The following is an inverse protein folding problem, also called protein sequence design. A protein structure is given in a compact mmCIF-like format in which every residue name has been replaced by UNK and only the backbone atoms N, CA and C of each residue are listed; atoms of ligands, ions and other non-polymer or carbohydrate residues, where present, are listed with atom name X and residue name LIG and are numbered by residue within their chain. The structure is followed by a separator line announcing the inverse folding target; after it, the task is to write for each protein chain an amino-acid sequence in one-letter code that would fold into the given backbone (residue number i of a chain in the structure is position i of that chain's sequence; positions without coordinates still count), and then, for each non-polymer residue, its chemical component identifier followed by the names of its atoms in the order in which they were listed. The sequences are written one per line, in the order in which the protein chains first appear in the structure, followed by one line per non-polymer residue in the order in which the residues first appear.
data_IF_659411933492
#
_entry.id   IF_659411933492
#
_cell.length_a   1.000
_cell.length_b   1.000
_cell.length_c   1.000
_cell.angle_alpha   90.00
_cell.angle_beta   90.00
_cell.angle_gamma   90.00
#
_symmetry.space_group_name_H-M   'P 1'
#
loop_
_entity.id
_entity.type
_entity.pdbx_description
1 polymer ?
#
# COMPACT_ATOMS: atom_id res chain seq x y z
N UNK A 1 -23.94 -14.53 8.18
CA UNK A 1 -23.00 -15.43 7.76
C UNK A 1 -21.58 -16.06 7.78
N UNK A 2 -21.08 -17.08 8.45
CA UNK A 2 -20.02 -17.15 8.69
C UNK A 2 -19.35 -17.57 7.56
N UNK A 3 -18.16 -16.35 6.57
CA UNK A 3 -17.39 -15.98 5.67
C UNK A 3 -16.63 -17.79 5.88
N UNK A 4 -16.19 -18.23 4.80
CA UNK A 4 -15.96 -19.50 4.52
C UNK A 4 -14.13 -19.03 4.10
N UNK A 5 -13.87 -17.58 4.43
CA UNK A 5 -12.59 -17.33 4.79
C UNK A 5 -11.98 -17.09 5.71
N UNK A 6 -10.67 -17.05 5.69
CA UNK A 6 -9.32 -16.36 6.78
C UNK A 6 -8.75 -15.22 6.25
N UNK A 7 -8.99 -13.90 6.17
CA UNK A 7 -8.66 -12.89 6.02
C UNK A 7 -6.65 -12.71 6.48
N UNK A 8 -6.39 -13.32 7.34
CA UNK A 8 -5.06 -13.31 7.80
C UNK A 8 -4.27 -14.43 7.01
N UNK A 9 -4.60 -15.72 6.30
CA UNK A 9 -4.09 -16.62 5.82
C UNK A 9 -4.09 -16.31 4.39
N UNK A 10 -5.05 -15.39 4.33
CA UNK A 10 -5.08 -14.62 2.67
C UNK A 10 -3.47 -13.84 2.52
N UNK A 11 -3.65 -12.87 3.77
CA UNK A 11 -2.73 -12.09 3.71
C UNK A 11 -1.34 -12.78 3.79
N UNK A 12 -1.11 -13.54 4.38
CA UNK A 12 -0.06 -14.34 4.59
C UNK A 12 0.48 -14.83 3.43
N UNK A 13 -0.34 -15.88 2.76
CA UNK A 13 -0.03 -16.14 1.98
C UNK A 13 0.32 -15.06 0.63
N UNK A 14 -0.06 -14.03 -0.09
CA UNK A 14 0.23 -13.09 -0.85
C UNK A 14 1.46 -12.69 -0.15
N UNK A 15 1.92 -12.12 1.06
CA UNK A 15 3.31 -11.69 1.77
C UNK A 15 4.00 -12.59 1.63
N UNK A 16 4.09 -14.26 1.35
CA UNK A 16 4.76 -15.02 0.96
C UNK A 16 5.58 -15.14 -0.65
N UNK A 17 4.00 -15.39 -1.45
CA UNK A 17 4.10 -14.96 -2.97
C UNK A 17 5.10 -13.86 -2.97
N UNK A 18 4.85 -12.58 -2.19
CA UNK A 18 5.70 -11.08 -2.87
C UNK A 18 7.33 -11.97 -2.49
N UNK A 19 7.48 -11.65 -1.25
CA UNK A 19 8.66 -12.19 -0.09
C UNK A 19 9.46 -13.59 -0.90
N UNK A 20 8.89 -14.58 -1.06
CA UNK A 20 9.92 -15.94 -1.44
C UNK A 20 9.45 -15.86 -3.00
N UNK A 21 8.47 -16.07 -3.75
CA UNK A 21 8.31 -16.11 -5.11
C UNK A 21 8.78 -14.47 -6.00
N UNK A 22 8.99 -13.33 -5.41
CA UNK A 22 8.93 -12.46 -6.20
C UNK A 22 8.31 -11.51 -6.81
N UNK A 23 6.79 -12.79 -6.85
CA UNK A 23 5.71 -11.86 -7.21
C UNK A 23 5.42 -10.45 -6.79
N UNK A 24 4.84 -9.20 -7.87
CA UNK A 24 4.10 -8.10 -7.60
C UNK A 24 2.90 -8.12 -6.64
N UNK A 25 2.88 -7.36 -5.58
CA UNK A 25 1.34 -7.26 -4.81
C UNK A 25 0.25 -6.84 -5.74
N UNK A 26 0.74 -6.13 -7.02
CA UNK A 26 -0.15 -5.87 -7.56
C UNK A 26 -0.92 -6.69 -8.45
N UNK A 27 -0.35 -7.52 -8.85
CA UNK A 27 -0.91 -9.24 -9.74
C UNK A 27 -1.35 -9.55 -8.65
N UNK A 28 -0.93 -10.09 -7.45
CA UNK A 28 -1.50 -11.38 -6.18
C UNK A 28 -2.83 -10.93 -6.03
N UNK A 29 -3.02 -9.51 -5.23
CA UNK A 29 -3.87 -9.10 -4.60
C UNK A 29 -5.25 -8.94 -5.99
N UNK A 30 -5.68 -8.28 -6.60
CA UNK A 30 -6.68 -8.90 -7.33
C UNK A 30 -6.95 -10.21 -7.84
N UNK A 31 -6.34 -11.09 -7.60
CA UNK A 31 -6.89 -12.46 -7.28
C UNK A 31 -7.52 -13.30 -6.44
N UNK A 32 -6.42 -12.69 -5.37
CA UNK A 32 -7.25 -13.30 -3.94
C UNK A 32 -8.87 -12.22 -3.58
N UNK A 33 -8.93 -11.29 -3.88
CA UNK A 33 -10.19 -10.25 -3.61
C UNK A 33 -11.18 -10.70 -4.54
N UNK A 34 -11.35 -11.61 -5.87
CA UNK A 34 -12.58 -12.20 -6.33
C UNK A 34 -13.14 -13.28 -5.51
N UNK A 35 -12.39 -13.73 -4.36
CA UNK A 35 -13.51 -14.19 -3.57
C UNK A 35 -14.15 -13.98 -2.23
N UNK A 36 -14.23 -12.43 -1.71
CA UNK A 36 -13.67 -11.39 -0.59
C UNK A 36 -15.01 -10.69 -0.83
N UNK A 37 -15.46 -10.18 -0.03
CA UNK A 37 -16.70 -9.25 0.33
C UNK A 37 -15.96 -7.87 -0.28
N UNK A 38 -16.70 -7.42 -1.03
CA UNK A 38 -16.31 -5.82 -0.93
C UNK A 38 -15.68 -5.36 0.66
N UNK A 39 -16.38 -4.93 1.77
CA UNK A 39 -16.40 -5.00 2.89
C UNK A 39 -14.86 -5.24 3.51
N UNK A 40 -14.19 -6.84 3.25
CA UNK A 40 -13.32 -7.24 3.66
C UNK A 40 -11.99 -6.64 2.88
N UNK A 41 -12.54 -6.74 1.28
CA UNK A 41 -11.34 -5.98 0.32
C UNK A 41 -10.01 -5.16 1.11
N UNK A 42 -10.82 -4.48 1.72
CA UNK A 42 -9.87 -3.70 2.23
C UNK A 42 -9.39 -3.56 3.34
N UNK A 43 -9.57 -4.75 4.20
CA UNK A 43 -8.77 -4.99 5.35
C UNK A 43 -8.28 -5.78 4.76
N UNK A 44 -8.34 -5.85 4.11
CA UNK A 44 -7.16 -7.61 3.38
C UNK A 44 -5.57 -6.60 2.37
N UNK A 45 -6.26 -5.73 2.03
CA UNK A 45 -5.52 -4.52 1.59
C UNK A 45 -4.33 -3.91 2.60
N UNK A 46 -4.92 -3.21 3.54
CA UNK A 46 -4.51 -2.79 4.75
C UNK A 46 -3.63 -4.13 5.54
N UNK A 47 -3.59 -5.21 5.79
CA UNK A 47 -2.92 -5.94 6.30
C UNK A 47 -1.56 -6.09 5.27
N UNK A 48 -2.29 -6.57 3.95
CA UNK A 48 -1.23 -6.90 3.06
C UNK A 48 0.21 -5.63 2.97
N UNK A 49 -0.70 -4.51 2.80
CA UNK A 49 -0.13 -3.33 2.25
C UNK A 49 1.17 -3.17 3.67
N UNK A 50 0.45 -2.72 4.74
CA UNK A 50 0.95 -2.52 6.01
C UNK A 50 2.03 -3.83 6.36
N UNK A 51 1.93 -4.98 6.76
CA UNK A 51 3.11 -5.69 6.50
C UNK A 51 3.87 -5.61 5.65
N UNK A 52 4.24 -5.59 4.79
CA UNK A 52 5.12 -5.32 3.88
C UNK A 52 5.88 -3.87 3.98
N UNK A 53 4.90 -2.54 4.43
CA UNK A 53 5.73 -1.96 4.66
C UNK A 53 6.46 -1.43 6.23
N UNK A 54 6.04 -2.27 7.01
CA UNK A 54 6.69 -2.36 8.30
C UNK A 54 7.74 -3.27 8.60
N UNK A 55 8.01 -4.49 6.90
CA UNK A 55 8.42 -5.69 7.29
C UNK A 55 9.62 -5.56 8.34
N UNK A 56 10.21 -4.83 8.03
CA UNK A 56 11.91 -5.06 8.97
C UNK A 56 11.62 -5.00 10.17
N UNK A 57 10.52 -3.89 10.65
CA UNK A 57 10.46 -4.09 11.90
C UNK A 57 9.97 -5.62 12.83
N UNK A 58 8.71 -5.92 12.07
CA UNK A 58 8.37 -7.24 11.98
C UNK A 58 8.97 -8.47 12.46
N UNK A 59 10.05 -8.54 10.99
CA UNK A 59 11.19 -9.49 11.38
C UNK A 59 11.89 -9.27 12.23
N UNK A 60 12.07 -8.24 12.57
CA UNK A 60 12.92 -8.03 13.67
C UNK A 60 12.40 -8.37 15.07
N UNK A 61 10.85 -8.03 15.45
CA UNK A 61 10.61 -8.61 16.52
C UNK A 61 9.96 -9.88 16.45
N UNK A 62 9.98 -10.89 16.02
CA UNK A 62 9.93 -12.27 15.65
C UNK A 62 11.14 -12.68 16.19
N UNK A 63 12.75 -12.20 15.50
CA UNK A 63 13.63 -12.99 16.12
C UNK A 63 14.18 -12.18 17.56
N UNK A 64 13.50 -11.33 18.17
CA UNK A 64 13.65 -11.38 19.56
C UNK A 64 12.22 -12.22 20.40
N UNK A 65 11.11 -12.70 19.78
CA UNK A 65 10.62 -13.52 20.23
C UNK A 65 10.77 -15.35 19.74
N UNK A 66 11.38 -15.40 19.29
CA UNK A 66 11.39 -16.89 18.68
C UNK A 66 12.99 -17.25 18.49
N UNK A 67 13.48 -17.96 19.34
CA UNK A 67 15.02 -18.46 19.09
C UNK A 67 15.18 -19.34 17.59
N UNK A 68 14.17 -20.04 16.79
CA UNK A 68 13.84 -20.28 15.66
C UNK A 68 12.97 -20.08 14.84
N UNK A 69 13.31 -19.03 13.74
CA UNK A 69 11.58 -18.40 13.14
C UNK A 69 11.72 -19.74 12.40
N UNK A 70 10.31 -19.73 11.88
CA UNK A 70 9.67 -20.56 11.03
C UNK A 70 9.75 -20.08 9.90
N UNK A 71 10.80 -21.48 9.08
CA UNK A 71 11.00 -21.55 7.76
C UNK A 71 10.41 -22.75 7.07
N UNK A 72 10.73 -23.09 5.43
CA UNK A 72 10.66 -24.19 4.55
C UNK A 72 8.83 -23.79 4.64
N UNK A 73 8.56 -25.44 4.82
CA UNK A 73 6.93 -25.91 4.95
C UNK A 73 6.28 -25.24 6.16
N UNK A 74 7.04 -24.47 6.79
CA UNK A 74 5.99 -23.71 7.72
C UNK A 74 6.22 -22.11 7.72
N UNK A 75 7.06 -21.77 6.75
CA UNK A 75 7.13 -20.14 6.29
C UNK A 75 5.92 -19.50 6.09
N UNK A 76 4.85 -19.95 5.65
CA UNK A 76 3.50 -19.06 5.52
C UNK A 76 2.86 -18.62 6.93
N UNK A 77 3.57 -19.52 7.89
CA UNK A 77 3.23 -19.24 9.81
C UNK A 77 4.04 -17.81 9.71
N UNK A 78 4.95 -18.01 9.58
CA UNK A 78 5.90 -16.86 9.62
C UNK A 78 5.44 -15.33 9.33
N UNK A 79 4.85 -15.74 7.92
CA UNK A 79 3.93 -14.27 7.44
C UNK A 79 2.96 -13.96 8.03
N UNK A 80 2.13 -15.54 8.88
CA UNK A 80 1.02 -15.11 9.69
C UNK A 80 0.99 -14.55 10.88
N UNK A 81 1.78 -14.38 11.68
CA UNK A 81 2.62 -14.15 12.83
C UNK A 81 2.99 -12.85 12.37
N UNK A 82 3.63 -12.50 11.62
CA UNK A 82 4.06 -10.84 11.04
C UNK A 82 2.79 -10.04 11.07
N UNK A 83 1.53 -11.14 9.94
CA UNK A 83 0.66 -9.81 9.79
C UNK A 83 -0.36 -9.80 11.41
N UNK A 84 -0.51 -10.89 12.56
CA UNK A 84 -0.88 -10.84 13.74
C UNK A 84 -0.33 -9.31 14.51
N UNK A 85 1.04 -9.40 14.68
CA UNK A 85 2.12 -8.43 15.28
C UNK A 85 1.32 -6.99 14.32
N UNK A 86 1.64 -7.06 12.92
CA UNK A 86 1.10 -5.80 12.14
C UNK A 86 -0.36 -5.65 12.98
N UNK A 87 -1.44 -6.02 13.21
CA UNK A 87 -2.64 -5.74 13.81
C UNK A 87 -2.31 -5.68 14.85
N UNK A 88 -1.64 -5.98 15.65
CA UNK A 88 -1.59 -5.67 17.41
C UNK A 88 -0.70 -3.98 17.01
N UNK A 89 0.12 -4.04 16.51
CA UNK A 89 1.07 -2.49 16.17
C UNK A 89 0.39 -0.90 15.39
N UNK A 90 -0.59 -1.91 14.37
CA UNK A 90 -1.01 -0.73 13.37
C UNK A 90 -2.42 -0.81 13.06
N UNK A 91 -3.73 -1.14 14.13
CA UNK A 91 -4.97 -1.41 13.73
C UNK A 91 -5.59 -1.13 15.21
N UNK A 92 -7.02 -0.65 15.36
CA UNK A 92 -7.56 -0.15 16.32
C UNK A 92 -8.49 -1.89 16.60
N UNK A 93 -8.13 -3.01 16.06
CA UNK A 93 -8.60 -4.09 15.77
C UNK A 93 -8.29 -4.51 17.53
N UNK A 94 -9.47 -4.51 18.29
CA UNK A 94 -9.14 -5.34 19.34
C UNK A 94 -8.24 -6.63 19.98
N UNK A 95 -7.27 -6.97 20.69
CA UNK A 95 -6.38 -7.75 20.84
C UNK A 95 -7.10 -8.82 20.60
N UNK A 96 -7.99 -8.81 21.49
CA UNK A 96 -8.76 -10.34 21.42
C UNK A 96 -9.06 -10.96 20.49
N UNK A 97 -9.73 -10.47 19.31
CA UNK A 97 -10.25 -10.39 18.17
C UNK A 97 -8.60 -10.51 17.02
N UNK A 98 -7.82 -9.96 17.15
CA UNK A 98 -6.42 -10.22 16.50
C UNK A 98 -5.69 -11.63 16.68
N UNK A 99 -5.65 -12.03 18.10
CA UNK A 99 -5.19 -13.26 18.58
C UNK A 99 -6.59 -14.68 18.04
N UNK A 100 -7.65 -14.09 17.85
CA UNK A 100 -8.70 -15.13 17.79
C UNK A 100 -8.56 -15.77 16.01
N UNK A 101 -8.33 -14.23 15.19
CA UNK A 101 -8.42 -14.70 14.05
C UNK A 101 -7.37 -15.24 13.00
N UNK A 102 -5.79 -14.85 13.86
CA UNK A 102 -4.68 -14.98 13.55
C UNK A 102 -4.35 -16.40 14.03
N UNK A 103 -5.03 -16.97 14.71
CA UNK A 103 -4.87 -18.60 15.62
C UNK A 103 -5.67 -19.30 14.55
N UNK A 104 -6.90 -18.70 14.27
CA UNK A 104 -7.69 -19.85 12.94
C UNK A 104 -6.97 -19.82 12.16
N UNK A 105 -6.46 -18.74 11.26
CA UNK A 105 -5.29 -18.69 9.86
C UNK A 105 -4.59 -20.00 10.32
N UNK A 106 -4.22 -20.75 10.96
CA UNK A 106 -3.63 -21.71 11.36
C UNK A 106 -4.37 -23.13 10.52
N UNK A 107 -5.48 -23.00 10.99
CA UNK A 107 -6.51 -23.98 10.32
C UNK A 107 -6.38 -23.74 8.91
N UNK A 108 -7.17 -22.47 8.36
CA UNK A 108 -7.27 -22.40 7.28
C UNK A 108 -5.71 -22.29 6.28
N UNK A 109 -4.97 -22.43 6.59
CA UNK A 109 -3.37 -23.10 6.02
C UNK A 109 -2.77 -24.13 5.93
N UNK A 110 -3.77 -25.12 6.72
CA UNK A 110 -3.80 -26.49 6.87
C UNK A 110 -2.59 -26.90 7.81
N UNK A 111 -2.86 -25.89 9.22
CA UNK A 111 -1.92 -26.13 10.25
C UNK A 111 -2.16 -26.09 11.60
N UNK A 112 -3.37 -26.72 11.83
CA UNK A 112 -4.00 -26.66 13.13
C UNK A 112 -3.21 -26.98 14.33
N UNK A 113 -2.32 -27.84 14.47
CA UNK A 113 -1.57 -28.38 15.27
C UNK A 113 -0.32 -27.19 15.97
N UNK A 114 -0.09 -25.82 14.96
CA UNK A 114 0.81 -24.86 15.86
C UNK A 114 -0.49 -23.34 15.98
N UNK A 115 -1.31 -23.94 16.25
CA UNK A 115 -2.63 -22.77 16.44
C UNK A 115 -1.69 -22.57 18.55
N UNK A 116 -1.31 -23.44 18.98
CA UNK A 116 -0.70 -23.05 20.44
C UNK A 116 0.39 -21.96 20.11
N UNK A 117 1.06 -22.37 19.06
CA UNK A 117 2.48 -21.49 19.32
C UNK A 117 2.27 -20.59 18.98
N UNK A 118 1.36 -20.22 17.75
CA UNK A 118 0.84 -18.77 17.17
C UNK A 118 0.60 -17.48 18.26
N UNK A 119 -0.59 -18.50 19.71
CA UNK A 119 -0.99 -17.89 20.38
C UNK A 119 0.28 -17.44 21.29
N UNK A 120 1.06 -18.48 21.68
CA UNK A 120 1.90 -18.35 22.60
C UNK A 120 3.20 -17.02 22.18
N UNK A 121 3.51 -16.84 20.71
CA UNK A 121 4.17 -15.85 20.57
C UNK A 121 3.67 -14.86 20.49
N UNK A 122 2.46 -14.40 20.11
CA UNK A 122 1.46 -13.22 19.59
C UNK A 122 1.45 -13.03 21.68
N UNK A 123 1.24 -13.37 22.63
CA UNK A 123 0.99 -13.37 23.70
C UNK A 123 1.68 -12.61 24.84
N UNK A 124 3.18 -13.22 23.84
CA UNK A 124 4.59 -13.48 24.03
C UNK A 124 4.96 -11.80 24.24
N UNK A 125 4.81 -11.46 22.51
CA UNK A 125 4.72 -9.80 22.39
C UNK A 125 3.83 -8.91 22.99
N UNK A 126 2.46 -9.27 23.52
CA UNK A 126 1.76 -8.69 24.12
C UNK A 126 2.51 -8.53 25.12
N UNK A 127 3.12 -8.92 25.97
CA UNK A 127 3.65 -9.01 27.10
C UNK A 127 5.08 -8.36 27.17
N UNK A 128 5.97 -8.26 25.93
CA UNK A 128 6.77 -7.76 25.90
C UNK A 128 6.88 -6.26 24.78
N UNK A 129 5.83 -5.57 24.86
CA UNK A 129 5.48 -5.01 23.51
C UNK A 129 6.60 -3.71 23.67
N UNK A 130 6.08 -3.39 25.00
CA UNK A 130 6.75 -1.73 25.18
C UNK A 130 8.67 -2.04 25.16
N UNK A 131 8.94 -2.92 25.49
CA UNK A 131 10.31 -2.97 25.45
C UNK A 131 11.27 -3.21 24.10
N UNK A 132 10.19 -4.10 23.49
CA UNK A 132 10.49 -3.98 22.13
C UNK A 132 10.58 -3.04 21.05
N UNK A 133 9.52 -1.89 21.17
CA UNK A 133 9.69 -1.27 20.15
C UNK A 133 10.66 -0.62 21.09
N UNK A 134 10.95 -0.01 22.05
CA UNK A 134 12.02 0.84 22.80
C UNK A 134 13.52 0.68 22.16
N UNK A 135 13.18 -1.06 22.07
CA UNK A 135 14.57 -1.22 21.29
C UNK A 135 14.62 -1.21 19.72
N UNK A 136 13.82 -1.50 19.45
CA UNK A 136 13.60 -1.43 18.08
C UNK A 136 13.66 -0.29 17.31
N UNK A 137 13.02 0.99 17.87
CA UNK A 137 13.18 2.56 18.00
C UNK A 137 15.21 2.74 17.73
N UNK A 138 16.18 1.95 18.74
CA UNK A 138 17.51 2.40 18.46
C UNK A 138 18.34 1.38 17.79
N UNK A 139 17.26 0.41 16.48
CA UNK A 139 18.02 -0.31 16.05
C UNK A 139 17.39 -0.06 14.26
N UNK A 140 18.33 -0.24 13.38
CA UNK A 140 18.13 0.29 11.93
C UNK A 140 16.66 -0.53 11.62
N UNK A 141 16.45 -1.21 11.71
CA UNK A 141 14.64 -1.82 11.64
C UNK A 141 13.86 -0.68 11.78
N UNK A 142 13.88 0.27 12.42
CA UNK A 142 13.04 1.14 12.59
C UNK A 142 12.62 2.39 11.48
N UNK A 143 13.76 2.26 10.64
CA UNK A 143 13.79 2.69 9.35
C UNK A 143 12.21 2.20 8.49
N UNK A 144 12.20 1.23 8.44
CA UNK A 144 11.26 0.35 7.76
C UNK A 144 12.41 -0.10 6.17
N UNK A 145 13.69 0.36 5.88
CA UNK A 145 14.15 -0.18 5.07
C UNK A 145 15.47 -0.98 4.80
N UNK A 146 15.47 -1.99 3.83
CA UNK A 146 16.50 -3.03 3.85
C UNK A 146 17.82 -1.98 3.81
N UNK A 147 18.68 -2.82 4.59
CA UNK A 147 19.98 -2.45 4.93
C UNK A 147 20.68 -1.78 3.27
N UNK A 148 20.76 -2.48 2.64
CA UNK A 148 21.50 -1.75 0.68
C UNK A 148 20.79 -0.78 0.48
N UNK A 149 19.48 -0.75 1.17
CA UNK A 149 18.60 0.47 -0.02
C UNK A 149 18.89 1.88 1.09
N UNK A 150 18.82 1.80 2.29
CA UNK A 150 18.97 2.68 3.61
C UNK A 150 20.38 3.50 2.99
N UNK A 151 21.44 2.70 3.18
CA UNK A 151 22.78 2.64 2.41
C UNK A 151 23.14 3.55 1.34
N UNK A 152 21.96 3.35 0.28
CA UNK A 152 22.18 3.78 -0.87
C UNK A 152 21.77 5.53 -1.15
N UNK A 153 20.30 5.30 0.06
CA UNK A 153 19.94 6.69 -0.02
C UNK A 153 20.71 7.47 0.69
N UNK A 154 21.08 7.09 1.95
CA UNK A 154 22.14 7.95 2.62
C UNK A 154 23.43 8.92 2.30
N UNK A 155 23.72 7.54 0.90
CA UNK A 155 24.97 7.93 0.01
C UNK A 155 24.58 9.42 -1.18
N UNK A 156 23.41 9.01 -1.65
CA UNK A 156 23.35 9.89 -2.94
C UNK A 156 22.21 11.20 -1.93
N UNK A 157 21.49 10.89 -0.98
CA UNK A 157 20.51 12.31 0.04
C UNK A 157 21.36 12.17 1.23
N UNK A 158 22.72 12.68 1.54
CA UNK A 158 23.06 12.19 3.06
C UNK A 158 22.92 13.92 4.08
N UNK A 159 22.10 14.17 3.83
CA UNK A 159 21.29 15.74 4.24
C UNK A 159 19.70 15.25 4.15
N UNK A 160 19.38 14.71 3.57
CA UNK A 160 17.67 14.37 3.08
C UNK A 160 17.39 12.76 3.51
N UNK A 161 18.40 12.09 3.69
CA UNK A 161 17.93 10.47 3.93
C UNK A 161 17.00 10.44 4.46
N UNK A 162 16.40 10.96 6.07
CA UNK A 162 15.78 11.12 6.86
C UNK A 162 14.35 11.52 6.37
N UNK A 163 14.08 12.64 5.93
CA UNK A 163 13.29 13.37 5.61
C UNK A 163 12.33 12.12 4.02
N UNK A 164 13.33 11.73 3.10
CA UNK A 164 12.87 10.39 2.50
C UNK A 164 12.55 9.21 2.70
N UNK A 165 13.12 8.82 3.67
CA UNK A 165 12.48 7.39 4.38
C UNK A 165 11.14 7.89 5.50
N UNK A 166 11.18 8.88 6.31
CA UNK A 166 9.72 9.10 6.37
C UNK A 166 8.59 9.69 5.39
N UNK A 167 9.11 9.82 4.09
CA UNK A 167 7.98 10.20 3.15
C UNK A 167 7.50 8.81 2.61
N UNK A 168 8.57 8.09 2.19
CA UNK A 168 8.20 6.42 1.93
C UNK A 168 7.86 5.48 2.72
N UNK A 169 7.41 5.94 4.38
CA UNK A 169 7.15 4.93 4.88
C UNK A 169 5.44 5.55 5.42
N UNK A 170 5.32 6.87 5.12
CA UNK A 170 3.76 7.42 4.85
C UNK A 170 2.91 6.57 4.45
N UNK A 171 1.58 6.69 4.40
CA UNK A 171 0.22 6.38 3.70
C UNK A 171 0.30 7.30 2.19
N UNK A 172 0.41 6.56 0.82
CA UNK A 172 0.64 7.83 -0.27
C UNK A 172 -0.63 8.29 -0.31
N UNK A 173 -0.48 9.46 -0.88
CA UNK A 173 -1.42 10.41 -0.86
C UNK A 173 -2.52 9.74 -2.59
N UNK A 174 -3.37 10.46 -2.35
CA UNK A 174 -4.28 9.33 -3.61
C UNK A 174 -4.37 10.84 -4.97
N UNK A 175 -3.79 11.07 -5.65
CA UNK A 175 -3.45 11.95 -6.60
C UNK A 175 -4.53 11.88 -7.70
N UNK A 176 -5.28 12.94 -8.12
CA UNK A 176 -5.96 12.84 -8.98
C UNK A 176 -5.08 13.69 -10.49
N UNK A 177 -5.45 13.45 -11.67
CA UNK A 177 -5.38 14.69 -12.77
C UNK A 177 -7.11 14.99 -13.11
N UNK A 178 -7.01 16.25 -13.24
CA UNK A 178 -8.47 16.23 -14.07
C UNK A 178 -8.26 17.07 -15.70
N UNK A 179 -9.25 15.57 -16.43
CA UNK A 179 -8.91 16.41 -17.90
C UNK A 179 -9.95 17.50 -17.86
N UNK A 180 -8.44 18.43 -18.64
CA UNK A 180 -9.02 19.68 -18.90
C UNK A 180 -9.65 19.49 -20.41
N UNK A 181 -10.14 18.71 -20.71
CA UNK A 181 -11.25 18.86 -22.31
C UNK A 181 -12.65 18.66 -21.72
N UNK A 182 -12.70 18.56 -20.61
CA UNK A 182 -14.29 18.37 -19.90
C UNK A 182 -14.20 19.53 -18.56
N UNK A 183 -13.43 19.67 -18.32
CA UNK A 183 -13.19 20.66 -16.45
C UNK A 183 -12.33 21.20 -16.48
N UNK A 184 -12.22 22.78 -16.38
CA UNK A 184 -11.21 23.19 -15.34
C UNK A 184 -10.76 22.41 -13.84
N UNK A 185 -9.73 22.28 -13.53
CA UNK A 185 -9.42 22.12 -11.94
C UNK A 185 -10.82 22.52 -10.89
N UNK A 186 -10.87 23.97 -11.42
CA UNK A 186 -11.38 24.98 -10.03
C UNK A 186 -13.01 23.99 -10.23
N UNK A 187 -13.39 24.20 -11.54
CA UNK A 187 -14.80 23.51 -11.62
C UNK A 187 -15.01 22.13 -11.36
N UNK A 188 -13.79 21.01 -11.71
CA UNK A 188 -13.86 19.74 -11.13
C UNK A 188 -14.04 19.67 -9.51
N UNK A 189 -13.09 20.51 -8.69
CA UNK A 189 -13.27 20.77 -7.10
C UNK A 189 -14.49 20.67 -6.78
N UNK A 190 -15.13 21.80 -7.48
CA UNK A 190 -16.66 22.30 -6.82
C UNK A 190 -17.49 21.00 -7.09
N UNK A 191 -17.67 20.36 -8.18
CA UNK A 191 -17.95 18.96 -8.43
C UNK A 191 -17.73 18.11 -7.37
N UNK A 192 -16.73 17.40 -6.78
CA UNK A 192 -15.67 17.16 -5.71
C UNK A 192 -16.43 17.47 -4.50
N UNK A 193 -16.94 18.63 -4.07
CA UNK A 193 -16.91 19.25 -3.17
C UNK A 193 -18.63 19.27 -2.31
N UNK A 194 -19.48 18.83 -3.61
CA UNK A 194 -21.22 19.02 -4.35
C UNK A 194 -21.07 17.56 -3.45
N UNK A 195 -20.23 16.43 -3.95
CA UNK A 195 -20.00 14.83 -3.80
C UNK A 195 -19.67 14.76 -2.29
N UNK A 196 -19.20 15.74 -1.61
CA UNK A 196 -18.70 15.68 0.05
C UNK A 196 -17.79 14.65 -0.25
N UNK A 197 -16.86 14.57 -1.41
CA UNK A 197 -15.48 14.57 -1.27
C UNK A 197 -14.47 15.52 -1.31
N UNK A 198 -13.36 15.82 -0.23
CA UNK A 198 -12.94 16.79 -0.13
C UNK A 198 -11.28 16.81 -0.51
N UNK A 199 -11.11 17.30 -1.30
CA UNK A 199 -9.35 17.42 -2.08
C UNK A 199 -9.23 18.84 -2.21
N UNK A 200 -7.76 18.80 -2.36
CA UNK A 200 -6.71 20.23 -2.52
C UNK A 200 -6.29 20.20 -3.61
N UNK A 201 -5.79 21.81 -4.04
CA UNK A 201 -5.05 21.84 -5.53
C UNK A 201 -3.78 21.79 -5.12
N UNK A 202 -2.88 20.89 -6.11
CA UNK A 202 -1.61 21.35 -6.20
C UNK A 202 -0.93 22.88 -6.73
N UNK A 203 0.01 23.55 -5.96
CA UNK A 203 0.51 24.93 -6.45
C UNK A 203 0.70 24.80 -7.64
N UNK A 204 1.79 23.62 -8.04
CA UNK A 204 2.83 23.65 -8.90
C UNK A 204 2.15 22.68 -10.28
N UNK A 205 1.18 22.02 -9.95
CA UNK A 205 0.45 20.78 -11.26
C UNK A 205 -1.17 21.61 -11.58
N UNK A 206 -1.51 22.06 -12.58
CA UNK A 206 -2.55 22.55 -12.88
C UNK A 206 -3.60 21.74 -13.02
N UNK A 207 -3.38 20.49 -13.58
CA UNK A 207 -4.23 19.59 -13.50
C UNK A 207 -4.43 18.80 -12.25
N UNK A 208 -3.60 18.53 -11.05
CA UNK A 208 -3.85 17.65 -10.28
C UNK A 208 -4.60 18.36 -9.05
N UNK A 209 -5.17 17.14 -7.96
CA UNK A 209 -6.19 17.34 -7.01
C UNK A 209 -5.86 16.07 -6.03
N UNK A 210 -5.17 16.63 -5.00
CA UNK A 210 -4.62 15.75 -3.97
C UNK A 210 -6.31 15.73 -3.29
N UNK A 211 -6.56 13.80 -3.19
CA UNK A 211 -7.85 13.63 -2.16
C UNK A 211 -7.11 13.81 -0.51
N UNK A 212 -8.04 14.55 0.25
CA UNK A 212 -7.61 14.44 1.45
C UNK A 212 -8.29 13.49 2.32
N UNK A 213 -8.94 12.09 1.65
CA UNK A 213 -9.28 10.81 2.43
C UNK A 213 -9.20 10.11 0.54
N UNK A 214 -8.78 8.92 0.33
CA UNK A 214 -8.75 8.00 -0.41
C UNK A 214 -9.99 7.22 -0.61
N UNK A 215 -10.61 7.58 -1.55
CA UNK A 215 -11.67 6.80 -2.25
C UNK A 215 -12.08 5.80 -3.26
N UNK A 216 -12.81 4.87 -3.60
CA UNK A 216 -12.95 4.06 -4.39
C UNK A 216 -12.96 5.00 -5.99
N UNK A 217 -12.55 4.72 -7.47
CA UNK A 217 -12.14 5.79 -8.07
C UNK A 217 -13.91 5.65 -8.75
N UNK A 218 -14.76 4.55 -8.30
CA UNK A 218 -16.27 4.47 -8.70
C UNK A 218 -17.66 5.89 -8.13
N UNK A 219 -16.22 6.44 -6.95
CA UNK A 219 -17.28 6.72 -6.15
C UNK A 219 -16.97 8.85 -6.81
N UNK A 220 -15.66 8.70 -7.74
CA UNK A 220 -15.12 9.85 -8.64
C UNK A 220 -16.16 10.19 -9.58
N UNK A 221 -16.57 11.59 -9.22
CA UNK A 221 -17.44 11.94 -10.26
C UNK A 221 -16.75 11.62 -11.26
N UNK A 222 -17.83 11.56 -12.72
CA UNK A 222 -17.35 11.36 -14.06
C UNK A 222 -16.07 10.33 -14.35
N UNK A 223 -15.56 9.80 -13.62
CA UNK A 223 -14.78 8.65 -14.08
C UNK A 223 -14.79 7.86 -14.74
N UNK A 224 -15.43 6.65 -14.83
CA UNK A 224 -15.86 5.96 -16.14
C UNK A 224 -16.41 6.77 -17.25
N UNK A 225 -16.57 8.21 -17.47
CA UNK A 225 -16.58 9.41 -18.12
C UNK A 225 -15.26 10.01 -19.28
N UNK A 226 -14.15 9.54 -18.20
CA UNK A 226 -12.92 10.09 -18.71
C UNK A 226 -13.11 11.45 -17.70
N UNK A 227 -13.51 11.83 -17.49
CA UNK A 227 -13.13 12.97 -16.61
C UNK A 227 -12.21 13.38 -15.49
N UNK A 228 -11.71 12.71 -15.13
CA UNK A 228 -10.54 12.51 -14.22
C UNK A 228 -10.03 10.55 -14.16
N UNK A 229 -8.52 11.22 -13.96
CA UNK A 229 -7.56 10.05 -13.67
C UNK A 229 -7.24 10.13 -12.16
N UNK A 230 -6.97 8.22 -11.55
CA UNK A 230 -5.88 8.82 -10.69
C UNK A 230 -4.36 8.42 -11.37
N UNK A 231 -3.64 9.46 -11.09
CA UNK A 231 -1.93 9.54 -11.42
C UNK A 231 -1.29 10.50 -10.40
N UNK A 232 -0.38 10.10 -9.99
CA UNK A 232 0.79 11.04 -9.20
C UNK A 232 1.02 12.40 -9.76
N UNK A 233 0.98 12.98 -8.86
CA UNK A 233 1.37 14.68 -9.21
C UNK A 233 2.89 14.92 -10.03
N UNK A 234 3.66 14.08 -9.59
CA UNK A 234 5.22 14.08 -10.02
C UNK A 234 5.04 13.75 -11.64
N UNK A 235 4.51 12.46 -11.97
CA UNK A 235 4.09 12.27 -13.23
C UNK A 235 3.00 12.63 -14.29
N UNK A 236 2.27 13.78 -13.52
CA UNK A 236 1.73 15.28 -14.00
C UNK A 236 2.52 16.08 -14.47
N UNK A 237 3.45 16.29 -13.87
CA UNK A 237 4.47 17.60 -14.40
C UNK A 237 5.33 16.86 -15.50
N UNK A 238 5.19 15.55 -16.11
CA UNK A 238 6.24 15.34 -17.13
C UNK A 238 5.62 15.89 -18.59
N UNK A 239 4.24 16.03 -18.33
CA UNK A 239 3.81 17.11 -19.81
C UNK A 239 4.03 18.15 -19.81
N UNK A 240 3.91 18.60 -18.80
CA UNK A 240 4.51 20.32 -18.90
C UNK A 240 5.94 20.63 -19.40
N UNK A 241 7.31 19.34 -18.94
CA UNK A 241 8.40 19.50 -19.92
C UNK A 241 8.76 18.73 -21.14
N UNK A 242 7.44 18.03 -21.44
CA UNK A 242 7.25 18.05 -22.87
C UNK A 242 6.72 18.69 -23.74
N UNK A 243 5.86 19.32 -23.32
CA UNK A 243 5.35 20.27 -24.00
C UNK A 243 4.62 20.12 -25.37
N UNK A 244 3.98 19.37 -25.43
CA UNK A 244 3.28 18.47 -26.69
C UNK A 244 2.45 19.44 -27.39
N UNK A 245 2.82 19.54 -28.79
CA UNK A 245 1.68 20.26 -29.69
C UNK A 245 0.69 19.44 -30.61
N UNK A 246 0.11 20.31 -30.94
CA UNK A 246 -1.47 19.84 -31.98
C UNK A 246 -0.64 19.42 -33.05
N UNK A 247 -1.13 18.35 -33.93
CA UNK A 247 -0.83 17.89 -35.01
C UNK A 247 1.46 17.19 -35.08
N UNK A 248 1.62 17.10 -34.05
CA UNK A 248 2.67 15.94 -33.63
C UNK A 248 2.50 14.61 -33.72
N UNK A 249 4.20 14.12 -34.27
CA UNK A 249 3.92 12.59 -33.89
C UNK A 249 4.95 12.68 -32.44
N UNK A 250 4.03 12.17 -31.22
CA UNK A 250 4.88 11.86 -30.28
C UNK A 250 4.78 10.04 -30.02
N UNK A 251 5.88 9.90 -29.67
CA UNK A 251 6.35 8.36 -29.15
C UNK A 251 6.10 8.54 -27.65
N UNK A 252 5.27 7.81 -26.87
CA UNK A 252 5.29 7.37 -24.77
C UNK A 252 5.86 5.87 -25.29
N UNK A 253 6.84 6.29 -25.16
CA UNK A 253 7.66 4.67 -24.50
C UNK A 253 7.89 4.17 -23.28
N UNK A 254 7.24 2.88 -23.07
CA UNK A 254 7.29 2.19 -22.30
C UNK A 254 5.16 2.75 -21.06
N UNK A 255 4.95 3.33 -22.29
CA UNK A 255 3.35 3.89 -21.85
C UNK A 255 2.70 3.29 -20.66
N UNK A 256 2.64 2.03 -20.59
CA UNK A 256 1.54 0.86 -19.50
C UNK A 256 2.08 1.48 -18.64
N UNK A 257 0.96 2.09 -17.39
CA UNK A 257 -0.65 1.71 -17.98
C UNK A 257 -1.48 2.67 -18.95
N UNK A 258 -0.90 3.83 -18.95
CA UNK A 258 -1.20 4.91 -19.61
C UNK A 258 -1.60 6.11 -19.77
N UNK A 259 -1.19 6.67 -18.35
CA UNK A 259 -1.34 8.10 -17.66
C UNK A 259 -1.12 8.89 -18.39
N UNK A 260 0.69 9.01 -18.76
CA UNK A 260 1.34 9.87 -19.46
C UNK A 260 0.54 10.63 -20.82
N UNK A 261 0.19 8.50 -21.38
CA UNK A 261 -0.10 8.62 -23.09
C UNK A 261 -1.28 9.69 -23.21
N UNK A 262 -2.41 9.54 -22.03
CA UNK A 262 -3.73 10.24 -21.84
C UNK A 262 -3.16 11.74 -21.63
N UNK A 263 -2.26 11.93 -20.66
CA UNK A 263 -1.83 13.69 -20.58
C UNK A 263 -1.40 14.25 -21.30
N UNK A 264 -0.58 13.30 -22.81
CA UNK A 264 -0.14 14.07 -23.65
C UNK A 264 -1.54 14.78 -24.76
N UNK A 265 -2.43 13.59 -24.64
CA UNK A 265 -4.11 14.02 -25.68
C UNK A 265 -4.86 15.08 -25.64
N UNK A 266 -4.38 14.86 -23.83
CA UNK A 266 -5.61 16.29 -23.03
C UNK A 266 -4.72 17.49 -23.22
N UNK A 267 -3.44 17.64 -23.48
CA UNK A 267 -2.60 18.92 -24.09
C UNK A 267 -2.63 19.07 -24.96
N UNK A 268 -2.54 18.38 -26.17
CA UNK A 268 -2.66 18.21 -27.74
C UNK A 268 -3.76 17.42 -28.19
N UNK A 269 -5.22 17.75 -27.90
CA UNK A 269 -6.06 17.14 -28.33
C UNK A 269 -6.38 16.98 -29.92
N UNK A 270 -5.61 17.33 -31.12
CA UNK A 270 -5.49 17.58 -32.25
C UNK A 270 -5.17 16.61 -33.03
N UNK A 271 -5.18 15.49 -33.35
CA UNK A 271 -4.50 15.09 -34.97
C UNK A 271 -4.13 15.95 -35.79
N UNK A 272 -3.15 15.34 -36.77
CA UNK A 272 -2.93 16.06 -37.85
C UNK A 272 -3.74 15.99 -38.86
#
# INVERSE_FOLDING_TARGET
MKNNYNLRSHAAKAIGQVLDQGQSLSTVLPSLQKTISDKDRALLQELCFGTLRVLPQLEWCIQQLMAKPMTGKQRTLHYLLMVGLYQLLYTRIPAHAVLAETVEGAVALKRPQLKGLINGVLRQFQRQQEELLQRAANNDSCYLHPSWLLKRIQQAYPAQWEQIIDANNQKPPMWLRVNRLHHTREDYLRLMEQAGIAAEPHAEYPDALRLLVPCAVTDLPGFADGWVTVQDASAQGCVDLLDPQNGEHILDLCAAPGGKTTHILEAAPKPM
#
